data_IF_491261129124
#
_entry.id   IF_491261129124
#
_cell.length_a   1.000
_cell.length_b   1.000
_cell.length_c   1.000
_cell.angle_alpha   90.00
_cell.angle_beta   90.00
_cell.angle_gamma   90.00
#
_symmetry.space_group_name_H-M   'P 1'
#
loop_
_entity.id
_entity.type
_entity.pdbx_description
1 polymer ?
#
# COMPACT_ATOMS: atom_id res chain seq x y z
N UNK A 1 -8.41 8.88 0.05
CA UNK A 1 -9.53 8.60 -0.36
C UNK A 1 -9.46 8.56 -2.17
N UNK A 2 -8.04 8.52 -3.06
CA UNK A 2 -7.93 8.15 -4.11
C UNK A 2 -8.23 6.47 -4.51
N UNK A 3 -7.43 6.21 -3.50
CA UNK A 3 -7.42 4.37 -3.89
C UNK A 3 -9.27 3.57 -3.84
N UNK A 4 -9.79 3.95 -3.16
CA UNK A 4 -11.05 4.05 -3.31
C UNK A 4 -12.14 4.23 -4.15
N UNK A 5 -11.32 5.32 -4.68
CA UNK A 5 -11.91 6.44 -5.78
C UNK A 5 -11.44 5.31 -7.28
N UNK A 6 -10.71 5.15 -7.18
CA UNK A 6 -9.91 4.30 -8.64
C UNK A 6 -9.55 2.98 -8.75
N UNK A 7 -10.27 1.82 -7.96
CA UNK A 7 -9.88 0.59 -8.16
C UNK A 7 -10.95 -0.23 -9.01
N UNK A 8 -12.15 0.36 -9.26
CA UNK A 8 -12.79 -0.16 -10.23
C UNK A 8 -12.96 0.67 -11.96
N UNK A 9 -11.41 1.41 -11.67
CA UNK A 9 -11.16 2.16 -13.13
C UNK A 9 -9.84 1.27 -13.80
N UNK A 10 -9.90 1.41 -15.16
CA UNK A 10 -8.74 1.35 -15.83
C UNK A 10 -7.12 1.78 -15.57
N UNK A 11 -7.81 2.90 -14.41
CA UNK A 11 -6.02 3.93 -14.09
C UNK A 11 -5.90 3.41 -12.80
N UNK A 12 -6.61 2.04 -11.96
CA UNK A 12 -5.62 1.60 -11.19
C UNK A 12 -5.45 0.30 -11.19
N UNK A 13 -3.83 -0.01 -11.76
CA UNK A 13 -3.74 -1.70 -11.94
C UNK A 13 -3.79 -2.18 -10.91
N UNK A 14 -3.30 -3.72 -10.83
CA UNK A 14 -4.13 -4.42 -10.09
C UNK A 14 -2.86 -4.20 -8.64
N UNK A 15 -1.62 -3.66 -8.92
CA UNK A 15 -0.77 -2.98 -8.06
C UNK A 15 -0.26 -1.82 -8.32
N UNK A 16 -0.08 -1.10 -8.03
CA UNK A 16 0.61 0.70 -7.73
C UNK A 16 1.97 0.13 -6.55
N UNK A 17 2.42 1.71 -6.75
CA UNK A 17 3.53 1.98 -5.60
C UNK A 17 3.76 3.26 -5.72
N UNK A 18 4.52 3.76 -4.95
CA UNK A 18 4.49 5.76 -4.52
C UNK A 18 5.10 5.95 -6.08
N UNK A 19 5.47 5.16 -6.67
CA UNK A 19 6.42 6.57 -7.94
C UNK A 19 5.17 6.32 -9.05
N UNK A 20 4.35 5.68 -8.51
CA UNK A 20 3.10 6.11 -9.43
C UNK A 20 2.06 7.32 -9.26
N UNK A 21 2.37 7.78 -8.05
CA UNK A 21 1.70 9.09 -7.16
C UNK A 21 2.72 10.25 -7.98
N UNK A 22 2.33 11.40 -8.67
CA UNK A 22 2.30 12.48 -8.81
C UNK A 22 1.82 13.48 -7.89
N UNK A 23 2.46 14.73 -8.23
CA UNK A 23 2.02 15.73 -7.50
C UNK A 23 2.61 17.47 -8.58
N UNK A 24 1.08 17.86 -9.09
CA UNK A 24 1.27 18.77 -10.12
C UNK A 24 1.84 19.96 -9.30
N UNK A 25 2.91 20.78 -9.98
CA UNK A 25 3.79 22.26 -9.48
C UNK A 25 2.09 23.09 -9.61
N UNK A 26 2.39 24.39 -9.39
CA UNK A 26 1.67 25.32 -9.40
C UNK A 26 2.71 26.27 -10.58
N UNK A 27 2.13 27.43 -10.82
CA UNK A 27 2.94 28.73 -11.70
C UNK A 27 4.15 29.25 -10.67
N UNK A 28 4.25 29.05 -9.83
CA UNK A 28 5.69 29.67 -8.71
C UNK A 28 6.19 28.37 -8.27
N UNK A 29 6.12 27.25 -8.70
CA UNK A 29 6.67 25.99 -8.38
C UNK A 29 6.65 25.01 -7.14
N UNK A 30 5.53 25.62 -6.95
CA UNK A 30 5.41 24.53 -5.21
C UNK A 30 4.19 23.49 -5.54
N UNK A 31 4.41 22.40 -5.04
CA UNK A 31 3.60 21.23 -5.43
C UNK A 31 2.48 21.56 -4.42
N UNK A 32 1.66 20.66 -4.86
CA UNK A 32 -0.43 20.66 -4.90
C UNK A 32 -0.25 19.67 -4.25
N UNK A 33 -0.11 19.95 -2.98
CA UNK A 33 0.28 18.65 -2.20
C UNK A 33 -1.58 18.21 -2.07
N UNK A 34 -2.44 18.89 -1.76
CA UNK A 34 -3.93 18.49 -1.61
C UNK A 34 -4.41 17.66 -3.01
N UNK A 35 -3.82 17.74 -4.36
CA UNK A 35 -4.25 16.82 -5.63
C UNK A 35 -3.17 16.23 -6.05
N UNK A 36 -2.71 14.74 -5.37
CA UNK A 36 -2.67 13.55 -6.05
C UNK A 36 -2.67 13.21 -7.30
N UNK A 37 -2.37 12.79 -8.12
CA UNK A 37 -2.75 11.92 -9.12
C UNK A 37 -1.96 10.83 -9.88
N UNK A 38 -2.38 9.42 -10.00
CA UNK A 38 -2.06 7.88 -10.90
C UNK A 38 -1.64 8.96 -11.84
N UNK A 39 -0.10 8.28 -12.22
CA UNK A 39 0.29 8.39 -13.43
C UNK A 39 0.45 6.75 -14.31
N UNK A 40 -0.10 6.48 -14.89
CA UNK A 40 0.15 5.22 -15.63
C UNK A 40 0.59 5.67 -17.04
N UNK A 41 1.70 4.94 -17.40
CA UNK A 41 2.22 4.34 -18.79
C UNK A 41 1.17 3.58 -19.59
N UNK A 42 0.36 4.08 -20.71
CA UNK A 42 -0.26 3.82 -21.68
C UNK A 42 0.42 2.66 -22.55
N UNK A 43 0.79 1.59 -21.79
CA UNK A 43 1.58 0.59 -22.56
C UNK A 43 -0.08 -0.26 -23.50
N UNK A 44 0.37 0.22 -24.53
CA UNK A 44 -0.49 -0.36 -25.67
C UNK A 44 0.16 -2.32 -25.98
N UNK A 45 -0.21 -2.93 -25.11
CA UNK A 45 -0.45 -4.19 -25.22
C UNK A 45 0.85 -4.86 -24.73
N UNK A 46 -0.04 -5.93 -23.66
CA UNK A 46 1.44 -6.56 -23.18
C UNK A 46 2.19 -6.10 -21.62
N UNK A 47 1.87 -7.57 -20.38
CA UNK A 47 1.90 -8.58 -20.79
C UNK A 47 1.10 -8.87 -19.04
N UNK A 48 0.13 -9.10 -18.27
CA UNK A 48 -0.21 -9.73 -17.34
C UNK A 48 1.52 -10.43 -17.33
N UNK A 49 2.21 -10.20 -16.19
CA UNK A 49 3.32 -10.89 -15.61
C UNK A 49 2.29 -11.75 -14.60
N UNK A 50 2.06 -13.45 -14.71
CA UNK A 50 1.43 -14.43 -13.98
C UNK A 50 2.43 -14.00 -12.95
N UNK A 51 2.16 -13.95 -11.84
CA UNK A 51 2.95 -13.78 -10.48
C UNK A 51 2.94 -14.99 -9.97
N UNK A 52 3.50 -15.36 -9.44
CA UNK A 52 4.40 -16.90 -9.21
C UNK A 52 2.72 -17.34 -8.08
N UNK A 53 2.27 -18.50 -8.38
CA UNK A 53 1.27 -19.08 -7.39
C UNK A 53 1.88 -18.90 -6.00
N UNK A 54 2.56 -18.90 -5.27
CA UNK A 54 3.02 -18.82 -3.75
C UNK A 54 2.74 -17.33 -3.08
N UNK A 55 2.99 -15.97 -4.19
CA UNK A 55 2.65 -14.97 -3.87
C UNK A 55 0.88 -14.85 -3.56
N UNK A 56 0.43 -15.18 -4.72
CA UNK A 56 -1.38 -15.05 -4.74
C UNK A 56 -1.51 -16.11 -4.10
N UNK A 57 -1.57 -16.98 -2.90
CA UNK A 57 -1.92 -17.62 -2.03
C UNK A 57 -1.71 -16.74 -0.43
N UNK A 58 -0.71 -15.80 -0.05
CA UNK A 58 -0.45 -15.40 0.76
C UNK A 58 -1.04 -13.82 0.98
N UNK A 59 -0.99 -13.08 -0.29
CA UNK A 59 -1.52 -11.49 -0.34
C UNK A 59 -3.09 -11.56 -1.07
N UNK A 60 -3.96 -11.38 0.22
CA UNK A 60 -5.58 -11.60 -0.15
C UNK A 60 -5.86 -10.28 -1.00
N UNK A 61 -4.85 -9.41 -1.38
CA UNK A 61 -5.42 -8.28 -1.99
C UNK A 61 -4.37 -7.27 -2.59
N UNK A 62 -3.47 -7.65 -3.77
CA UNK A 62 -2.59 -6.92 -3.88
C UNK A 62 -2.55 -4.89 -4.20
N UNK A 63 -3.98 -4.42 -4.24
CA UNK A 63 -3.69 -3.36 -4.01
C UNK A 63 -3.70 -2.58 -2.50
N UNK A 64 -4.26 -3.11 -1.62
CA UNK A 64 -4.46 -3.31 0.10
C UNK A 64 -2.91 -3.62 0.88
N UNK A 65 -2.35 -4.43 0.24
CA UNK A 65 -0.63 -4.80 -0.02
C UNK A 65 -0.09 -3.58 -0.14
N UNK A 66 -0.12 -2.99 -1.20
CA UNK A 66 0.77 -2.04 -2.27
C UNK A 66 0.54 -0.89 -1.52
N UNK A 67 -0.68 -0.44 -0.65
CA UNK A 67 -1.44 1.10 -0.04
C UNK A 67 0.16 0.55 1.79
N UNK A 68 -0.68 -1.22 2.39
CA UNK A 68 0.51 -1.03 2.96
C UNK A 68 2.29 -0.74 3.17
N UNK A 69 2.57 -1.03 1.76
CA UNK A 69 4.74 -0.48 1.56
C UNK A 69 3.90 1.01 0.74
N UNK A 70 3.48 1.38 0.23
CA UNK A 70 3.57 2.63 0.01
C UNK A 70 3.17 3.60 1.60
N UNK A 71 2.42 3.26 2.69
CA UNK A 71 2.69 3.73 4.19
C UNK A 71 3.98 3.85 4.56
N UNK A 72 4.38 2.17 4.77
CA UNK A 72 5.93 2.23 5.03
C UNK A 72 7.07 2.95 4.47
N UNK A 73 6.79 3.41 3.29
CA UNK A 73 7.87 4.17 2.41
C UNK A 73 7.71 5.68 2.87
N UNK A 74 6.62 5.98 3.08
CA UNK A 74 6.14 7.35 3.60
C UNK A 74 6.84 7.20 4.87
N UNK A 75 6.58 6.10 6.20
CA UNK A 75 7.16 6.86 7.81
C UNK A 75 8.90 6.57 7.07
N UNK A 76 9.26 5.53 7.03
CA UNK A 76 10.62 5.63 6.75
C UNK A 76 11.38 6.70 5.77
N UNK A 77 10.86 7.17 4.90
CA UNK A 77 11.22 7.96 4.23
C UNK A 77 12.23 7.23 3.35
N UNK A 78 11.93 5.88 2.77
CA UNK A 78 13.21 5.37 2.36
C UNK A 78 11.83 4.41 1.63
N UNK A 79 12.36 3.94 0.23
CA UNK A 79 12.24 2.52 -0.37
C UNK A 79 12.01 1.59 0.38
N UNK A 80 10.89 0.44 -0.25
CA UNK A 80 11.00 -0.83 0.84
C UNK A 80 12.37 -1.72 0.55
N UNK A 81 12.45 -1.90 -0.88
CA UNK A 81 14.43 -2.35 -1.08
C UNK A 81 15.45 -1.66 -0.33
N UNK A 82 15.47 -0.57 0.20
CA UNK A 82 16.43 -0.18 1.25
C UNK A 82 16.10 -0.95 2.27
N UNK A 83 15.37 -1.32 2.44
CA UNK A 83 14.90 -1.85 4.13
C UNK A 83 14.67 -3.51 4.33
N UNK A 84 15.40 -4.28 2.89
CA UNK A 84 15.40 -5.82 3.32
C UNK A 84 16.78 -6.15 4.06
N UNK A 85 16.17 -7.35 4.47
CA UNK A 85 17.13 -7.61 5.13
C UNK A 85 17.47 -9.18 5.15
N UNK A 86 18.53 -9.69 5.14
CA UNK A 86 18.72 -11.33 4.72
C UNK A 86 17.44 -12.61 5.13
N UNK A 87 17.17 -12.09 6.43
CA UNK A 87 16.45 -12.77 6.69
C UNK A 87 14.71 -12.59 6.34
N UNK A 88 14.42 -11.65 5.64
CA UNK A 88 13.83 -11.72 4.20
C UNK A 88 13.69 -12.46 3.31
N UNK A 89 14.81 -13.12 2.89
CA UNK A 89 14.97 -14.17 1.69
C UNK A 89 14.29 -15.14 1.88
N UNK A 90 14.41 -16.22 0.99
CA UNK A 90 13.74 -17.40 0.90
C UNK A 90 14.64 -18.21 1.45
N UNK A 91 14.29 -19.44 1.62
CA UNK A 91 15.09 -20.61 2.87
C UNK A 91 16.43 -21.07 2.40
N UNK A 92 16.78 -20.54 0.98
CA UNK A 92 17.93 -20.89 0.51
C UNK A 92 19.54 -19.08 0.07
N UNK A 93 18.05 -18.10 0.80
CA UNK A 93 19.02 -16.79 0.80
C UNK A 93 18.80 -16.01 -0.17
N UNK A 94 17.95 -16.63 -1.30
CA UNK A 94 17.53 -15.77 -2.96
C UNK A 94 17.05 -14.15 -2.24
N UNK A 95 16.65 -13.02 -3.11
CA UNK A 95 15.99 -12.40 -3.16
C UNK A 95 14.65 -13.40 -4.40
N UNK A 96 13.33 -13.05 -3.61
CA UNK A 96 12.33 -13.78 -4.54
C UNK A 96 11.04 -13.07 -4.39
N UNK A 97 9.95 -13.51 -4.77
CA UNK A 97 8.92 -13.17 -5.36
C UNK A 97 8.19 -12.61 -3.97
N UNK A 98 8.39 -13.12 -2.53
CA UNK A 98 7.78 -13.01 -1.17
C UNK A 98 8.74 -12.38 -0.49
N UNK A 99 10.08 -11.72 -0.87
CA UNK A 99 11.00 -10.48 -0.27
C UNK A 99 10.45 -9.32 0.24
N UNK A 100 9.75 -8.98 -0.61
CA UNK A 100 8.91 -8.16 -0.27
C UNK A 100 7.89 -8.02 0.39
N UNK A 101 6.94 -8.80 0.54
CA UNK A 101 5.57 -9.01 2.22
C UNK A 101 6.66 -9.65 3.10
N UNK A 102 7.54 -10.61 3.27
CA UNK A 102 8.04 -10.86 4.52
C UNK A 102 8.76 -9.37 5.11
N UNK A 103 9.60 -8.31 4.30
CA UNK A 103 9.94 -7.05 4.78
C UNK A 103 8.64 -6.38 5.33
N UNK A 104 7.38 -6.52 4.62
CA UNK A 104 6.71 -4.93 5.28
C UNK A 104 6.20 -5.85 5.99
N UNK A 105 5.90 -6.96 6.41
CA UNK A 105 5.41 -7.93 7.54
C UNK A 105 6.11 -7.78 8.64
N UNK A 106 7.58 -8.38 8.55
CA UNK A 106 8.42 -7.46 9.49
C UNK A 106 8.47 -6.44 9.96
N UNK A 107 8.55 -5.48 9.44
CA UNK A 107 8.53 -3.87 9.82
C UNK A 107 7.03 -3.31 10.17
N UNK A 108 5.98 -3.82 10.00
CA UNK A 108 4.77 -4.01 10.30
C UNK A 108 4.36 -4.32 12.11
N UNK A 109 5.42 -5.22 12.05
CA UNK A 109 5.22 -5.15 13.58
C UNK A 109 6.56 -4.52 14.31
N UNK A 110 7.02 -3.79 13.89
CA UNK A 110 7.84 -2.45 15.05
C UNK A 110 7.25 -0.97 14.17
N UNK A 111 6.56 -0.68 13.63
CA UNK A 111 6.17 0.40 12.61
C UNK A 111 5.08 1.49 14.14
N UNK A 112 4.83 0.44 15.40
CA UNK A 112 4.00 1.29 16.48
C UNK A 112 5.03 1.66 17.60
N UNK A 113 6.51 1.63 17.72
CA UNK A 113 7.74 2.57 17.82
C UNK A 113 7.98 3.50 17.24
N UNK A 114 7.32 3.78 16.16
CA UNK A 114 7.71 4.68 15.23
C UNK A 114 6.35 5.80 14.91
N UNK A 115 5.56 5.18 15.09
CA UNK A 115 4.05 5.99 14.24
C UNK A 115 3.06 6.31 15.22
N UNK A 116 2.26 6.95 15.10
CA UNK A 116 1.00 6.87 15.81
C UNK A 116 0.17 5.39 15.99
N UNK A 117 -0.33 5.35 16.91
CA UNK A 117 -1.64 4.48 17.08
C UNK A 117 -2.50 3.79 15.87
N UNK A 118 -3.11 4.71 15.15
CA UNK A 118 -4.23 4.72 14.44
C UNK A 118 -3.14 4.45 13.06
N UNK A 119 -2.25 5.38 12.73
CA UNK A 119 -0.93 4.68 11.84
C UNK A 119 -0.85 3.47 11.89
N UNK A 120 -0.41 2.85 12.49
CA UNK A 120 0.38 2.05 13.08
C UNK A 120 -0.63 0.58 12.65
N UNK A 121 -1.54 0.79 12.89
CA UNK A 121 -2.81 -0.07 13.08
C UNK A 121 -3.46 -0.32 11.69
N UNK A 122 -3.51 0.89 10.68
CA UNK A 122 -3.43 1.27 9.35
C UNK A 122 -2.99 0.23 8.38
N UNK A 123 -1.48 0.44 8.64
CA UNK A 123 -0.39 -0.01 8.26
C UNK A 123 -0.39 -1.74 8.15
N UNK A 124 -0.43 -2.26 9.52
CA UNK A 124 -0.93 -3.64 9.98
C UNK A 124 -2.03 -4.21 9.43
N UNK A 125 -3.29 -3.46 9.25
CA UNK A 125 -4.28 -3.86 8.42
C UNK A 125 -4.69 -4.23 7.18
N UNK A 126 -3.47 -3.21 6.32
CA UNK A 126 -3.29 -3.06 5.19
C UNK A 126 -2.41 -4.56 4.56
N UNK A 127 -1.21 -4.36 5.25
CA UNK A 127 -0.06 -5.43 4.90
C UNK A 127 -0.66 -6.52 5.20
N UNK A 128 -1.51 -7.52 6.35
CA UNK A 128 -1.92 -8.85 6.46
C UNK A 128 -3.38 -8.85 6.29
N UNK A 129 -3.96 -7.68 5.46
CA UNK A 129 -5.12 -7.71 4.40
C UNK A 129 -6.25 -8.45 5.70
N UNK A 130 -5.90 -7.86 6.97
CA UNK A 130 -6.73 -8.18 7.99
C UNK A 130 -8.31 -7.37 7.98
N UNK A 131 -9.73 -7.61 7.81
CA UNK A 131 -10.73 -7.13 7.59
C UNK A 131 -11.71 -7.82 7.97
N UNK A 132 -11.72 -8.66 9.00
CA UNK A 132 -12.40 -9.80 9.41
C UNK A 132 -13.96 -9.62 8.02
N UNK A 133 -13.46 -10.14 6.77
CA UNK A 133 -14.49 -10.45 5.70
C UNK A 133 -14.66 -11.66 5.02
N UNK A 134 -15.21 -12.34 4.52
CA UNK A 134 -15.60 -13.20 3.43
C UNK A 134 -14.58 -12.91 2.06
N UNK A 135 -14.76 -11.68 1.82
CA UNK A 135 -14.08 -11.58 0.29
C UNK A 135 -13.45 -10.22 0.38
N UNK A 136 -12.10 -10.06 0.06
CA UNK A 136 -11.30 -9.29 0.30
C UNK A 136 -11.15 -8.06 -0.96
N UNK A 137 -12.16 -8.31 -1.81
CA UNK A 137 -12.30 -7.68 -3.35
C UNK A 137 -12.93 -6.00 -2.97
N UNK A 138 -12.20 -5.05 -3.28
CA UNK A 138 -12.61 -3.70 -3.32
C UNK A 138 -13.89 -3.40 -4.11
N UNK A 139 -14.00 -4.03 -4.62
CA UNK A 139 -15.74 -4.20 -5.63
C UNK A 139 -16.76 -4.91 -4.63
N UNK A 140 -16.28 -5.42 -3.80
CA UNK A 140 -17.30 -6.27 -2.76
C UNK A 140 -17.33 -4.95 -1.64
N UNK A 141 -18.60 -4.97 -1.42
CA UNK A 141 -19.57 -3.00 -0.61
C UNK A 141 -18.94 -3.44 0.75
N UNK A 142 -19.15 -4.80 1.53
CA UNK A 142 -18.68 -5.10 2.99
C UNK A 142 -17.18 -4.77 3.01
N UNK A 143 -16.54 -5.60 2.20
CA UNK A 143 -15.18 -5.12 2.28
C UNK A 143 -14.49 -3.60 2.10
N UNK A 144 -15.40 -3.11 1.28
CA UNK A 144 -15.25 -1.28 1.57
C UNK A 144 -15.15 -0.92 2.35
N UNK A 145 -16.08 -1.06 2.66
CA UNK A 145 -16.78 -0.41 4.05
C UNK A 145 -15.78 -0.67 5.35
N UNK A 146 -15.30 -2.14 5.65
CA UNK A 146 -13.98 -2.44 6.67
C UNK A 146 -13.26 -1.78 6.14
N UNK A 147 -12.61 -1.51 5.17
CA UNK A 147 -11.07 -0.85 4.66
C UNK A 147 -11.25 0.69 5.23
N UNK A 148 -12.46 1.23 4.65
CA UNK A 148 -12.62 2.09 5.26
C UNK A 148 -12.78 2.96 6.34
N UNK A 149 -13.27 2.19 6.76
CA UNK A 149 -13.19 2.13 8.57
C UNK A 149 -12.17 1.83 9.06
N UNK A 150 -11.58 0.73 9.05
CA UNK A 150 -10.25 0.23 9.20
C UNK A 150 -9.09 1.10 8.86
N UNK A 151 -8.79 1.88 8.09
CA UNK A 151 -7.95 2.33 7.24
C UNK A 151 -7.97 4.25 7.23
N UNK A 152 -9.11 4.04 6.71
CA UNK A 152 -9.32 5.60 6.00
C UNK A 152 -9.46 6.71 7.20
N UNK A 153 -10.11 6.03 8.35
CA UNK A 153 -11.01 6.86 9.33
C UNK A 153 -9.90 6.92 10.13
N UNK A 154 -8.99 5.93 10.86
CA UNK A 154 -7.55 6.09 11.77
C UNK A 154 -6.87 6.56 11.06
N UNK A 155 -6.62 7.03 9.76
CA UNK A 155 -5.20 7.99 9.11
C UNK A 155 -5.44 8.86 9.12
N UNK A 156 -7.05 9.64 9.15
CA UNK A 156 -7.48 10.90 8.66
C UNK A 156 -7.50 11.21 10.04
N UNK A 157 -7.75 10.70 11.46
CA UNK A 157 -7.73 11.13 13.08
C UNK A 157 -6.66 11.79 13.48
N UNK A 158 -5.49 10.80 12.73
CA UNK A 158 -3.85 11.13 12.97
C UNK A 158 -3.70 12.36 12.34
N UNK A 159 -3.84 12.50 10.87
CA UNK A 159 -3.85 13.72 10.11
C UNK A 159 -4.49 14.81 10.55
N UNK A 160 -5.52 14.78 11.14
CA UNK A 160 -6.24 16.45 11.83
C UNK A 160 -5.87 16.07 13.55
N UNK A 161 -5.01 15.43 13.89
CA UNK A 161 -4.62 15.49 15.38
C UNK A 161 -2.96 16.25 14.83
N UNK A 162 -2.62 15.97 14.12
CA UNK A 162 -1.12 16.31 13.94
C UNK A 162 -1.25 17.71 13.37
N UNK A 163 -2.43 18.05 12.58
CA UNK A 163 -2.18 19.68 12.32
C UNK A 163 -3.15 20.76 13.24
N UNK A 164 -3.34 20.17 14.14
CA UNK A 164 -3.79 21.22 15.47
C UNK A 164 -2.73 21.72 16.31
#
# INVERSE_FOLDING_TARGET
MAVLQLYDTPWLVKSFSLRDICFLKDTKGNYLLDRPFVSLPITAGGLHQAQPAHRRRLVKNEIVLALGIALFELSYAKPLHDLVEPFDFDENGHHDSMTEYSTANRLAKEIHLRELPNYAKAVFRCVHCNFDSFSYDLSDQEFRERFYEGVVVPLREDWEYAMK
#
